data_IF_519247098567
#
_entry.id   IF_519247098567
#
_cell.length_a   1.000
_cell.length_b   1.000
_cell.length_c   1.000
_cell.angle_alpha   90.00
_cell.angle_beta   90.00
_cell.angle_gamma   90.00
#
_symmetry.space_group_name_H-M   'P 1'
#
loop_
_entity.id
_entity.type
_entity.pdbx_description
1 polymer ?
#
# COMPACT_ATOMS: atom_id res chain seq x y z
N UNK A 1 4.58 37.61 -0.75
CA UNK A 1 6.04 37.11 -1.74
C UNK A 1 6.07 35.25 -1.85
N UNK A 2 5.44 34.96 -3.15
CA UNK A 2 6.03 33.84 -3.10
C UNK A 2 7.38 33.28 -3.55
N UNK A 3 7.75 32.76 -2.38
CA UNK A 3 9.30 32.15 -2.52
C UNK A 3 9.39 30.99 -3.24
N UNK A 4 11.10 30.92 -4.05
CA UNK A 4 10.95 30.05 -5.21
C UNK A 4 11.15 28.43 -4.25
N UNK A 5 11.27 28.69 -3.33
CA UNK A 5 10.95 27.27 -2.50
C UNK A 5 9.25 26.69 -2.57
N UNK A 6 8.45 27.72 -2.59
CA UNK A 6 6.86 27.54 -2.55
C UNK A 6 6.63 26.77 -3.90
N UNK A 7 7.34 27.32 -5.00
CA UNK A 7 7.03 27.05 -6.31
C UNK A 7 7.78 25.61 -6.95
N UNK A 8 9.18 25.32 -6.04
CA UNK A 8 9.64 24.01 -6.38
C UNK A 8 8.98 22.79 -5.55
N UNK A 9 8.27 23.52 -4.05
CA UNK A 9 6.93 22.15 -3.64
C UNK A 9 6.05 21.91 -4.50
N UNK A 10 5.38 23.25 -5.26
CA UNK A 10 4.25 23.23 -6.06
C UNK A 10 4.68 22.01 -7.00
N UNK A 11 5.67 22.12 -7.81
CA UNK A 11 5.81 21.65 -8.77
C UNK A 11 6.40 20.14 -8.31
N UNK A 12 6.63 19.77 -7.50
CA UNK A 12 7.25 18.49 -6.84
C UNK A 12 6.01 17.86 -6.91
N UNK A 13 5.36 18.73 -5.99
CA UNK A 13 4.00 17.47 -5.87
C UNK A 13 3.01 17.32 -6.77
N UNK A 14 2.59 18.27 -7.97
CA UNK A 14 1.91 18.32 -9.72
C UNK A 14 3.12 17.50 -10.23
N UNK A 15 4.51 16.86 -10.15
CA UNK A 15 4.82 16.11 -10.32
C UNK A 15 4.79 14.68 -10.62
N UNK A 16 4.84 14.23 -8.73
CA UNK A 16 4.83 13.05 -8.05
C UNK A 16 2.95 13.23 -8.51
N UNK A 17 1.76 13.96 -8.50
CA UNK A 17 0.53 13.47 -8.47
C UNK A 17 0.58 12.90 -10.37
N UNK A 18 1.17 13.54 -11.29
CA UNK A 18 1.39 13.22 -12.09
C UNK A 18 2.21 11.54 -12.78
N UNK A 19 3.14 11.84 -12.07
CA UNK A 19 3.89 10.08 -11.82
C UNK A 19 2.99 8.80 -11.58
N UNK A 20 2.46 9.57 -10.65
CA UNK A 20 1.76 8.37 -9.60
C UNK A 20 0.46 8.19 -10.72
N UNK A 21 -0.60 9.02 -11.33
CA UNK A 21 -1.49 8.97 -12.36
C UNK A 21 -0.76 8.01 -13.19
N UNK A 22 0.44 8.68 -13.76
CA UNK A 22 0.34 7.59 -15.28
C UNK A 22 0.74 6.10 -14.42
N UNK A 23 1.74 6.02 -13.51
CA UNK A 23 2.09 4.21 -13.01
C UNK A 23 0.58 3.76 -12.63
N UNK A 24 -0.28 4.23 -12.10
CA UNK A 24 -1.70 3.63 -11.94
C UNK A 24 -2.55 3.69 -13.41
N UNK A 25 -2.30 4.39 -13.80
CA UNK A 25 -3.38 3.86 -15.58
C UNK A 25 -2.32 2.60 -16.17
N UNK A 26 -1.35 2.90 -16.25
CA UNK A 26 -0.53 1.59 -17.17
C UNK A 26 -0.52 0.46 -16.29
N UNK A 27 -0.34 0.18 -14.56
CA UNK A 27 -1.20 -1.16 -13.65
C UNK A 27 -2.14 -1.30 -14.37
N UNK A 28 -3.21 -0.55 -14.22
CA UNK A 28 -4.62 -1.17 -14.44
C UNK A 28 -4.85 -1.35 -16.32
N UNK A 29 -4.09 -0.65 -17.06
CA UNK A 29 -4.29 -1.12 -18.06
C UNK A 29 -3.80 -2.54 -18.71
N UNK A 30 -2.49 -2.64 -18.44
CA UNK A 30 -1.74 -3.72 -18.14
C UNK A 30 -2.13 -5.22 -17.16
N UNK A 31 -2.92 -4.97 -16.78
CA UNK A 31 -3.97 -5.62 -15.71
C UNK A 31 -5.69 -6.33 -16.27
N UNK A 32 -5.85 -5.71 -17.20
CA UNK A 32 -7.09 -5.94 -17.99
C UNK A 32 -6.57 -6.20 -19.40
N UNK A 33 -5.31 -5.80 -19.64
CA UNK A 33 -5.00 -6.46 -21.23
C UNK A 33 -4.15 -8.05 -21.36
N UNK A 34 -4.39 -8.02 -19.81
CA UNK A 34 -3.69 -10.11 -19.86
C UNK A 34 -5.23 -10.78 -19.76
N UNK A 35 -6.06 -10.88 -20.86
CA UNK A 35 -7.05 -11.49 -20.85
C UNK A 35 -7.26 -13.19 -20.49
N UNK A 36 -5.82 -14.04 -20.33
CA UNK A 36 -5.64 -15.27 -20.26
C UNK A 36 -5.66 -15.41 -18.91
N UNK A 37 -5.89 -14.57 -17.94
CA UNK A 37 -5.54 -14.95 -16.33
C UNK A 37 -6.10 -14.31 -15.63
N UNK A 38 -7.29 -13.47 -15.72
CA UNK A 38 -8.08 -11.94 -14.91
C UNK A 38 -8.66 -12.76 -13.67
N UNK A 39 -9.16 -14.48 -13.80
CA UNK A 39 -9.60 -15.04 -12.74
C UNK A 39 -8.40 -15.30 -11.56
N UNK A 40 -6.92 -15.64 -11.65
CA UNK A 40 -6.04 -15.03 -10.92
C UNK A 40 -6.07 -13.62 -10.22
N UNK A 41 -6.01 -12.77 -10.94
CA UNK A 41 -5.93 -11.33 -10.91
C UNK A 41 -6.57 -11.20 -10.06
N UNK A 42 -7.99 -11.61 -10.29
CA UNK A 42 -8.94 -11.30 -9.70
C UNK A 42 -9.10 -11.38 -7.97
N UNK A 43 -8.73 -12.55 -7.82
CA UNK A 43 -8.26 -13.10 -6.52
C UNK A 43 -7.35 -12.79 -5.57
N UNK A 44 -6.26 -12.37 -6.75
CA UNK A 44 -5.01 -11.00 -5.66
C UNK A 44 -5.84 -10.67 -5.56
N UNK A 45 -6.12 -9.02 -6.26
CA UNK A 45 -7.08 -8.22 -5.52
C UNK A 45 -8.07 -7.98 -4.74
N UNK A 46 -9.04 -9.35 -4.71
CA UNK A 46 -10.09 -9.18 -3.81
C UNK A 46 -9.24 -9.41 -2.56
N UNK A 47 -7.82 -10.92 -2.52
CA UNK A 47 -7.66 -10.82 -1.34
C UNK A 47 -7.00 -9.58 -0.33
N UNK A 48 -5.89 -8.67 -1.50
CA UNK A 48 -5.42 -7.59 -1.22
C UNK A 48 -6.45 -6.73 -0.34
N UNK A 49 -7.54 -6.37 -0.93
CA UNK A 49 -8.64 -5.63 -0.51
C UNK A 49 -8.94 -6.10 0.83
N UNK A 50 -9.28 -7.52 1.19
CA UNK A 50 -9.29 -8.23 2.56
C UNK A 50 -8.67 -8.13 3.64
N UNK A 51 -7.50 -7.62 3.22
CA UNK A 51 -6.12 -7.27 4.17
C UNK A 51 -6.52 -6.01 4.66
N UNK A 52 -6.51 -5.62 3.61
CA UNK A 52 -6.81 -3.38 3.89
C UNK A 52 -7.84 -3.26 4.75
N UNK A 53 -9.17 -4.23 4.38
CA UNK A 53 -10.22 -4.00 5.35
C UNK A 53 -9.94 -3.80 6.76
N UNK A 54 -9.47 -5.86 6.91
CA UNK A 54 -8.80 -6.30 8.61
C UNK A 54 -7.93 -5.33 8.81
N UNK A 55 -6.73 -4.71 8.30
CA UNK A 55 -6.13 -3.63 8.50
C UNK A 55 -6.93 -2.09 8.98
N UNK A 56 -7.78 -1.74 8.39
CA UNK A 56 -8.36 -0.38 9.11
C UNK A 56 -9.64 -0.68 9.96
N UNK A 57 -9.58 -2.14 10.35
CA UNK A 57 -10.20 -2.53 11.51
C UNK A 57 -9.48 -2.71 12.94
N UNK A 58 -8.09 -2.86 12.41
CA UNK A 58 -7.20 -3.23 13.60
C UNK A 58 -5.95 -2.16 13.95
N UNK A 59 -6.22 -0.87 12.77
CA UNK A 59 -5.76 0.18 12.89
C UNK A 59 -6.73 1.26 14.09
N UNK A 60 -6.16 1.53 14.99
CA UNK A 60 -6.39 2.13 16.22
C UNK A 60 -6.12 3.78 15.74
N UNK A 61 -6.99 4.25 16.29
CA UNK A 61 -7.41 6.01 15.43
C UNK A 61 -6.87 6.90 17.17
N UNK A 62 -6.18 6.39 18.12
CA UNK A 62 -5.66 6.70 19.00
C UNK A 62 -4.24 7.55 19.27
N UNK A 63 -4.35 8.49 19.17
CA UNK A 63 -2.92 9.65 19.06
C UNK A 63 -2.07 9.22 20.44
N UNK A 64 -1.00 8.87 20.40
CA UNK A 64 -0.16 8.42 21.93
C UNK A 64 -0.04 10.13 22.24
N UNK A 65 -0.32 10.34 23.69
CA UNK A 65 0.43 11.66 24.22
C UNK A 65 1.72 12.56 23.83
N UNK A 66 2.82 11.59 23.27
CA UNK A 66 3.97 12.14 22.91
C UNK A 66 4.20 12.83 21.65
N UNK A 67 2.80 12.88 20.69
CA UNK A 67 2.32 13.04 19.14
C UNK A 67 1.56 14.39 19.28
N UNK A 68 0.75 14.69 20.33
CA UNK A 68 0.09 15.69 20.70
C UNK A 68 0.74 17.14 20.26
N UNK A 69 2.01 17.13 20.28
CA UNK A 69 2.86 18.32 19.76
C UNK A 69 2.98 18.23 18.41
N UNK A 70 2.57 17.16 17.68
CA UNK A 70 2.68 17.55 15.73
C UNK A 70 1.28 17.70 15.81
N UNK A 71 0.48 17.99 16.23
CA UNK A 71 -1.23 18.36 15.84
C UNK A 71 -1.81 17.17 14.87
N UNK A 72 -1.61 15.89 15.42
CA UNK A 72 -1.86 14.76 14.33
C UNK A 72 -3.30 14.72 14.80
N UNK A 73 -4.12 14.80 13.65
CA UNK A 73 -5.80 14.13 13.76
C UNK A 73 -5.40 12.51 13.62
N UNK A 74 -6.56 12.00 14.73
CA UNK A 74 -6.62 11.11 14.57
C UNK A 74 -7.02 10.44 13.57
N UNK A 75 -7.88 11.17 12.37
CA UNK A 75 -7.94 10.41 11.54
C UNK A 75 -6.52 9.55 10.59
N UNK A 76 -5.54 10.86 10.66
CA UNK A 76 -4.22 10.74 9.73
C UNK A 76 -3.55 9.55 10.90
N UNK A 77 -3.57 9.10 12.00
CA UNK A 77 -3.09 7.82 12.70
C UNK A 77 -3.38 7.09 12.53
N UNK A 78 -5.03 6.68 12.14
CA UNK A 78 -5.63 5.64 11.75
C UNK A 78 -5.22 4.88 9.79
N UNK A 79 -5.00 6.29 9.58
CA UNK A 79 -4.73 5.99 8.15
C UNK A 79 -3.74 5.16 8.11
N UNK A 80 -2.66 6.04 8.96
CA UNK A 80 -0.86 5.28 9.02
C UNK A 80 -1.08 4.02 9.82
N UNK A 81 -1.62 4.11 10.20
CA UNK A 81 -1.81 2.23 11.46
C UNK A 81 -2.70 1.21 10.34
N UNK A 82 -3.33 1.96 9.74
CA UNK A 82 -3.63 0.81 8.45
C UNK A 82 -2.83 0.53 7.52
N UNK A 83 -2.31 1.51 7.00
CA UNK A 83 -0.81 1.34 6.31
C UNK A 83 0.22 0.15 6.60
N UNK A 84 0.50 0.56 7.84
CA UNK A 84 1.82 -0.66 8.66
C UNK A 84 1.30 -1.48 8.71
N UNK A 85 -0.66 -2.49 9.07
CA UNK A 85 -0.97 -3.09 9.45
C UNK A 85 -1.13 -3.99 8.05
N UNK A 86 -1.27 -3.36 6.99
CA UNK A 86 -1.57 -4.07 5.62
C UNK A 86 -0.12 -4.09 5.34
N UNK A 87 0.76 -3.67 5.79
CA UNK A 87 2.55 -4.10 5.05
C UNK A 87 2.74 -5.10 5.98
N UNK A 88 2.62 -4.93 7.07
CA UNK A 88 3.03 -6.21 8.47
C UNK A 88 2.67 -7.22 8.03
N UNK A 89 1.14 -7.66 7.53
CA UNK A 89 0.50 -8.85 7.80
C UNK A 89 0.96 -9.43 5.91
N UNK A 90 0.94 -8.38 4.83
CA UNK A 90 1.63 -8.97 3.53
C UNK A 90 3.05 -9.16 3.38
N UNK A 91 3.61 -8.75 4.12
CA UNK A 91 5.18 -8.65 4.29
C UNK A 91 5.15 -10.48 5.44
N UNK A 92 4.51 -10.59 6.19
CA UNK A 92 4.44 -12.20 6.82
C UNK A 92 4.27 -12.95 5.81
N UNK A 93 2.92 -12.52 5.12
CA UNK A 93 2.45 -13.93 4.01
C UNK A 93 3.67 -14.14 3.09
N UNK A 94 4.05 -13.16 2.55
CA UNK A 94 5.20 -12.93 1.87
C UNK A 94 6.51 -13.91 2.64
N UNK A 95 6.82 -13.83 3.14
CA UNK A 95 8.09 -14.36 4.11
C UNK A 95 7.73 -15.95 3.95
N UNK A 96 6.43 -16.31 4.73
CA UNK A 96 5.75 -17.96 5.21
C UNK A 96 5.94 -18.74 3.39
N UNK A 97 5.20 -17.70 2.41
CA UNK A 97 4.98 -18.34 0.98
C UNK A 97 6.71 -18.39 0.58
N UNK A 98 7.32 -17.37 0.80
CA UNK A 98 8.70 -17.62 0.23
C UNK A 98 9.45 -19.24 0.81
N UNK A 99 9.58 -19.28 1.96
CA UNK A 99 9.90 -20.68 2.72
C UNK A 99 9.29 -21.37 2.64
N UNK A 100 8.11 -21.92 2.21
CA UNK A 100 7.22 -22.64 1.97
C UNK A 100 7.67 -22.92 0.19
N UNK A 101 7.72 -21.93 -0.64
CA UNK A 101 8.19 -22.15 -1.60
C UNK A 101 9.24 -23.09 -1.95
N UNK A 102 10.41 -22.16 -1.76
CA UNK A 102 11.69 -23.09 -1.86
C UNK A 102 12.09 -24.67 -0.70
N UNK A 103 11.28 -24.83 0.40
CA UNK A 103 11.25 -26.32 1.22
C UNK A 103 10.23 -27.14 0.18
N UNK A 104 9.68 -27.01 -0.51
CA UNK A 104 8.61 -27.36 -1.19
C UNK A 104 9.20 -27.64 -2.48
N UNK A 105 10.04 -27.15 -3.70
CA UNK A 105 10.92 -27.36 -4.44
C UNK A 105 11.72 -27.89 -3.96
N UNK A 106 13.05 -28.12 -2.57
CA UNK A 106 13.39 -28.76 -2.39
C UNK A 106 13.34 -30.21 -1.90
N UNK A 107 12.28 -30.36 -1.69
CA UNK A 107 11.33 -31.95 -1.87
C UNK A 107 11.23 -32.74 -2.44
N UNK A 108 10.73 -31.46 -4.01
CA UNK A 108 10.02 -32.27 -5.07
C UNK A 108 11.46 -32.57 -5.93
N UNK A 109 12.23 -33.50 -5.44
CA UNK A 109 13.58 -34.12 -6.39
C UNK A 109 12.98 -35.95 -5.90
#
# INVERSE_FOLDING_TARGET
MVSIVNIGILLTYALIAIGALIAISFAILKLFSRSGNSKKTLIGISAFIAVVILSFVLASDNVLPSYEKYEISSSSSKRVGMGLYTFYILTTIAIIGVIYSEFTKAFKK
#
